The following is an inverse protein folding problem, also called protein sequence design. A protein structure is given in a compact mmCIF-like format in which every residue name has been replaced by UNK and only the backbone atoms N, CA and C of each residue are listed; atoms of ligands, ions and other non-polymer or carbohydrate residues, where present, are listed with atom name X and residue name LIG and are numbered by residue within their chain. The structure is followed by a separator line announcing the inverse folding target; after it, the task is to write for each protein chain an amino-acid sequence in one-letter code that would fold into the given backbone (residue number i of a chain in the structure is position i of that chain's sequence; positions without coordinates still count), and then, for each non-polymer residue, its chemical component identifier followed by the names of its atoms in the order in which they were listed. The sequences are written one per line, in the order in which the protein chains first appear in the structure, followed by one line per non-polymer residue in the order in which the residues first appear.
data_IF_214536005327
#
_entry.id   IF_214536005327
#
_cell.length_a   1.000
_cell.length_b   1.000
_cell.length_c   1.000
_cell.angle_alpha   90.00
_cell.angle_beta   90.00
_cell.angle_gamma   90.00
#
_symmetry.space_group_name_H-M   'P 1'
#
loop_
_entity.id
_entity.type
_entity.pdbx_description
1 polymer ?
#
# COMPACT_ATOMS: atom_id res chain seq x y z
N UNK A 1 2.83 29.12 15.70
CA UNK A 1 3.59 27.73 16.78
C UNK A 1 1.73 27.45 16.78
N UNK A 2 2.64 26.12 16.80
CA UNK A 2 1.46 25.21 17.73
C UNK A 2 2.73 24.04 18.57
N UNK A 3 1.57 23.92 19.38
CA UNK A 3 2.26 23.20 21.03
C UNK A 3 1.15 22.54 21.81
N UNK A 4 1.35 21.19 22.09
CA UNK A 4 0.43 20.29 22.96
C UNK A 4 0.99 20.09 24.14
N UNK A 5 -0.22 20.19 25.37
CA UNK A 5 0.25 19.82 26.70
C UNK A 5 -0.78 18.49 27.10
N UNK A 6 -0.48 17.78 27.69
CA UNK A 6 -1.03 16.58 28.50
C UNK A 6 -2.21 16.91 29.63
N UNK A 7 -3.10 17.16 29.73
CA UNK A 7 -3.49 17.46 30.69
C UNK A 7 -3.85 16.77 31.30
N UNK A 8 -4.92 15.53 31.07
CA UNK A 8 -4.75 14.13 31.84
C UNK A 8 -3.70 13.40 31.40
N UNK A 9 -2.92 12.46 31.82
CA UNK A 9 -2.04 10.86 31.34
C UNK A 9 -3.09 9.66 31.30
N UNK A 10 -3.68 9.74 31.91
CA UNK A 10 -4.88 8.68 31.65
C UNK A 10 -3.63 6.90 31.53
N UNK A 11 -4.27 6.55 30.73
CA UNK A 11 -3.61 4.95 30.13
C UNK A 11 -1.70 5.74 29.87
N UNK A 12 -1.15 6.52 29.72
CA UNK A 12 -0.29 7.08 28.95
C UNK A 12 0.60 6.70 30.30
N UNK A 13 0.08 6.99 31.66
CA UNK A 13 0.76 6.70 32.81
C UNK A 13 1.56 5.72 33.28
N UNK A 14 1.00 4.83 32.55
CA UNK A 14 1.32 3.11 32.29
C UNK A 14 2.30 2.32 31.37
N UNK A 15 2.09 3.57 30.32
CA UNK A 15 3.09 2.96 28.88
C UNK A 15 3.36 3.94 28.27
N UNK A 16 4.11 5.38 28.87
CA UNK A 16 5.51 6.01 28.52
C UNK A 16 6.13 5.91 29.19
N UNK A 17 7.31 5.25 28.29
CA UNK A 17 8.72 5.42 28.91
C UNK A 17 9.06 6.95 28.86
N UNK A 18 10.58 6.50 29.87
CA UNK A 18 11.24 7.88 30.48
C UNK A 18 11.94 8.57 29.32
N UNK A 19 11.88 8.18 27.98
CA UNK A 19 12.24 9.09 26.90
C UNK A 19 11.10 10.12 26.42
N UNK A 20 10.06 9.14 26.55
CA UNK A 20 8.83 9.85 26.13
C UNK A 20 8.22 11.24 26.56
N UNK A 21 8.91 10.90 28.32
CA UNK A 21 8.44 12.08 29.21
C UNK A 21 9.52 13.36 29.22
N UNK A 22 10.65 13.18 28.39
CA UNK A 22 11.78 14.66 28.34
C UNK A 22 11.15 14.76 26.96
N UNK A 23 10.27 14.42 25.92
CA UNK A 23 9.99 14.95 24.55
C UNK A 23 8.73 15.95 24.53
N UNK A 24 8.09 15.30 25.88
CA UNK A 24 6.65 15.99 25.99
C UNK A 24 6.94 17.23 27.03
N UNK A 25 8.08 17.11 27.72
CA UNK A 25 8.48 18.22 28.61
C UNK A 25 8.92 19.47 27.93
N UNK A 26 9.21 19.74 26.92
CA UNK A 26 9.85 20.62 26.16
C UNK A 26 8.38 22.10 26.67
N UNK A 27 8.85 22.37 27.69
CA UNK A 27 7.76 23.81 28.30
C UNK A 27 7.51 24.64 26.91
N UNK A 28 6.45 24.05 26.88
CA UNK A 28 5.08 25.42 26.65
C UNK A 28 5.21 26.78 27.45
N UNK A 29 6.08 27.60 27.09
CA UNK A 29 5.95 28.29 27.92
C UNK A 29 4.54 29.29 28.14
N UNK A 30 4.07 29.22 28.96
CA UNK A 30 2.83 29.89 29.22
C UNK A 30 3.13 31.30 28.67
N UNK A 31 2.23 31.23 27.62
CA UNK A 31 2.23 33.26 26.89
C UNK A 31 0.84 33.50 26.83
N UNK A 32 0.97 34.47 27.20
CA UNK A 32 -0.25 35.40 27.53
C UNK A 32 -0.57 36.43 26.19
N UNK A 33 -1.62 37.00 25.64
CA UNK A 33 -2.26 37.75 25.00
C UNK A 33 -1.86 39.08 25.40
N UNK A 34 -0.70 39.84 24.41
CA UNK A 34 -0.27 40.65 24.88
C UNK A 34 1.38 40.15 25.22
N UNK A 35 2.06 39.45 24.95
CA UNK A 35 3.04 39.32 25.68
C UNK A 35 4.03 39.69 24.66
N UNK A 36 5.24 40.62 24.73
CA UNK A 36 6.42 40.92 23.55
C UNK A 36 7.43 39.75 23.67
N UNK A 37 8.09 39.20 23.03
CA UNK A 37 9.16 38.39 22.38
C UNK A 37 10.19 39.53 21.83
N UNK A 38 11.28 39.20 22.58
CA UNK A 38 12.52 39.39 21.71
C UNK A 38 12.90 38.56 20.93
N UNK A 39 13.06 39.46 19.73
CA UNK A 39 13.85 38.59 18.49
C UNK A 39 15.26 38.18 18.77
N UNK A 40 15.78 36.88 19.10
CA UNK A 40 16.41 36.99 19.19
C UNK A 40 18.23 36.21 18.34
N UNK A 41 17.30 35.42 17.41
CA UNK A 41 17.73 35.05 16.47
C UNK A 41 17.16 34.65 15.18
N UNK A 42 16.95 35.20 13.48
CA UNK A 42 16.37 35.03 12.64
C UNK A 42 16.65 33.76 12.05
N UNK A 43 16.21 32.87 12.05
CA UNK A 43 16.84 30.88 11.28
C UNK A 43 15.78 31.18 9.97
N UNK A 44 16.83 31.30 8.90
CA UNK A 44 16.40 31.07 7.79
C UNK A 44 16.28 29.74 6.67
N UNK A 45 15.47 28.58 7.27
CA UNK A 45 15.70 27.46 6.85
C UNK A 45 14.89 26.88 5.22
N UNK A 46 15.47 26.73 4.17
CA UNK A 46 14.55 26.09 3.18
C UNK A 46 13.88 24.86 3.26
N UNK A 47 13.05 24.63 3.27
CA UNK A 47 12.34 22.91 2.88
C UNK A 47 11.86 22.52 1.46
N UNK A 48 11.80 21.62 1.58
CA UNK A 48 11.02 21.07 0.02
C UNK A 48 9.96 20.28 0.18
N UNK A 49 8.70 20.04 0.01
CA UNK A 49 7.84 19.03 0.02
C UNK A 49 8.34 17.55 -0.38
N UNK A 50 8.43 16.75 0.44
CA UNK A 50 8.79 15.27 0.00
C UNK A 50 7.66 14.22 -1.28
N UNK A 51 7.81 14.04 -1.50
CA UNK A 51 6.99 12.71 -1.66
C UNK A 51 6.24 11.96 -1.14
N UNK A 52 5.13 11.11 -1.10
CA UNK A 52 4.31 10.01 -0.76
C UNK A 52 5.16 9.50 0.09
N UNK A 53 5.39 8.76 0.88
CA UNK A 53 6.25 7.68 1.45
C UNK A 53 6.11 6.20 0.83
N UNK A 54 6.89 5.38 0.86
CA UNK A 54 6.59 3.96 0.02
C UNK A 54 5.44 3.30 1.13
N UNK A 55 4.32 2.80 0.89
CA UNK A 55 3.75 1.58 1.29
C UNK A 55 4.84 0.66 2.16
N UNK A 56 4.44 0.67 3.73
CA UNK A 56 4.65 -0.74 4.48
C UNK A 56 3.55 -1.34 4.64
N UNK A 57 3.63 -3.29 5.02
CA UNK A 57 2.81 -4.20 4.76
C UNK A 57 1.03 -3.50 5.42
N UNK A 58 1.27 -2.40 6.79
CA UNK A 58 0.14 -2.30 7.55
C UNK A 58 -0.32 -0.97 6.60
N UNK A 59 0.60 0.08 6.43
CA UNK A 59 0.15 1.26 5.14
C UNK A 59 -1.04 0.43 4.40
N UNK A 60 -0.43 -0.87 3.66
CA UNK A 60 -0.66 -1.05 2.70
C UNK A 60 -2.36 -1.66 3.07
N UNK A 61 -2.56 -2.66 3.99
CA UNK A 61 -3.76 -3.23 4.37
C UNK A 61 -4.08 -2.20 5.01
N UNK A 62 -4.21 -1.37 5.45
CA UNK A 62 -4.82 -0.12 5.76
C UNK A 62 -5.38 0.89 3.90
N UNK A 63 -4.85 0.79 3.83
CA UNK A 63 -5.28 1.27 2.40
C UNK A 63 -6.69 0.22 1.84
N UNK A 64 -5.80 -1.03 1.42
CA UNK A 64 -7.17 -2.03 1.05
C UNK A 64 -8.44 -2.05 1.84
N UNK A 65 -8.45 -1.76 2.97
CA UNK A 65 -9.65 -1.78 3.76
C UNK A 65 -10.38 -0.44 3.53
N UNK A 66 -9.15 0.89 3.07
CA UNK A 66 -10.55 1.97 3.32
C UNK A 66 -10.96 2.29 1.62
N UNK A 67 -10.30 1.23 0.57
CA UNK A 67 -11.03 1.11 -0.83
C UNK A 67 -11.63 -0.13 -0.45
N UNK A 68 -12.11 -0.96 0.25
CA UNK A 68 -12.97 -2.29 0.32
C UNK A 68 -12.48 -2.88 -1.05
N UNK A 69 -11.33 -3.56 -0.51
CA UNK A 69 -10.50 -4.60 -1.54
C UNK A 69 -10.08 -5.24 -0.38
N UNK A 70 -10.54 -6.66 -0.60
CA UNK A 70 -10.40 -7.58 0.08
C UNK A 70 -11.16 -7.66 1.69
N UNK A 71 -10.45 -8.56 2.53
CA UNK A 71 -11.34 -8.85 3.69
C UNK A 71 -10.77 -9.42 5.01
N UNK A 72 -10.32 -9.21 6.25
CA UNK A 72 -9.15 -9.53 6.97
C UNK A 72 -8.68 -10.55 7.07
N UNK A 73 -9.28 -12.11 6.68
CA UNK A 73 -9.12 -13.22 6.21
C UNK A 73 -7.96 -12.95 5.31
N UNK A 74 -7.99 -12.33 4.00
CA UNK A 74 -7.68 -12.06 2.41
C UNK A 74 -6.28 -11.21 3.01
N UNK A 75 -6.12 -10.29 3.02
CA UNK A 75 -4.75 -8.93 3.28
C UNK A 75 -3.35 -9.58 3.74
N UNK A 76 -3.47 -10.35 4.61
CA UNK A 76 -1.77 -11.10 4.46
C UNK A 76 -1.48 -12.30 3.82
N UNK A 77 -2.42 -12.93 3.25
CA UNK A 77 -1.98 -13.81 2.17
C UNK A 77 -1.73 -13.10 1.02
N UNK A 78 -2.24 -12.10 0.22
CA UNK A 78 -2.45 -11.74 -0.40
C UNK A 78 -1.08 -10.59 -0.62
N UNK A 79 -0.49 -10.38 0.40
CA UNK A 79 0.84 -9.32 0.45
C UNK A 79 1.55 -10.63 0.83
N UNK A 80 1.81 -11.54 0.77
CA UNK A 80 2.49 -12.77 1.16
C UNK A 80 2.82 -13.05 -0.22
N UNK A 81 1.65 -13.77 -0.97
CA UNK A 81 1.93 -14.10 -1.80
C UNK A 81 2.60 -13.05 -2.80
N UNK A 82 2.37 -11.85 -3.09
CA UNK A 82 2.71 -11.07 -4.10
C UNK A 82 4.33 -10.63 -3.76
N UNK A 83 4.95 -11.36 -2.53
CA UNK A 83 6.43 -11.13 -2.19
C UNK A 83 6.64 -12.29 -2.38
N UNK A 84 6.20 -13.40 -2.51
CA UNK A 84 6.50 -14.55 -2.72
C UNK A 84 6.90 -14.93 -4.60
N UNK A 85 6.09 -14.11 -4.93
CA UNK A 85 6.10 -14.46 -6.62
C UNK A 85 6.92 -13.17 -7.05
N UNK A 86 7.34 -12.61 -5.70
CA UNK A 86 8.83 -11.30 -6.58
C UNK A 86 7.85 -10.27 -7.43
N UNK A 87 6.88 -9.96 -6.99
CA UNK A 87 6.43 -8.90 -7.32
C UNK A 87 6.26 -7.36 -6.43
N UNK A 88 6.55 -7.52 -5.62
CA UNK A 88 6.88 -6.84 -4.87
C UNK A 88 8.04 -7.12 -3.56
N UNK A 89 9.16 -6.09 -3.43
CA UNK A 89 10.44 -6.47 -3.04
C UNK A 89 10.42 -5.78 -1.63
N UNK A 90 10.61 -6.11 -0.15
CA UNK A 90 10.74 -5.31 1.27
C UNK A 90 12.41 -5.04 1.25
N UNK A 91 12.57 -3.63 1.36
CA UNK A 91 13.72 -3.10 1.55
C UNK A 91 13.63 -2.85 3.04
N UNK A 92 14.35 -3.08 3.96
CA UNK A 92 14.75 -2.17 5.13
C UNK A 92 15.67 -1.19 5.04
N UNK A 93 14.55 -0.07 5.42
CA UNK A 93 15.86 1.39 5.21
C UNK A 93 16.41 1.68 6.51
N UNK A 94 17.49 1.53 6.13
CA UNK A 94 18.59 1.89 7.68
C UNK A 94 18.82 2.90 7.56
N UNK A 95 17.78 3.92 7.96
CA UNK A 95 18.59 5.18 8.46
C UNK A 95 18.29 5.34 9.66
N UNK A 96 19.48 5.81 10.37
CA UNK A 96 20.52 6.70 11.20
C UNK A 96 19.79 6.57 12.98
N UNK A 97 18.74 6.70 12.99
CA UNK A 97 18.01 6.41 14.22
C UNK A 97 16.72 4.97 13.84
N UNK A 98 16.68 4.53 15.08
CA UNK A 98 16.24 3.28 16.07
C UNK A 98 14.79 2.41 15.47
N UNK A 99 14.06 2.86 13.92
CA UNK A 99 13.14 2.05 13.79
C UNK A 99 13.18 2.11 11.78
N UNK A 100 13.65 0.47 12.01
CA UNK A 100 13.40 0.04 10.57
C UNK A 100 12.21 -0.51 9.91
N UNK A 101 11.76 0.84 9.13
CA UNK A 101 10.53 1.17 8.44
C UNK A 101 11.15 -0.16 7.60
N UNK A 102 10.42 -1.30 7.02
CA UNK A 102 10.13 -2.11 6.03
C UNK A 102 9.24 -1.76 4.81
N UNK A 103 9.91 -1.14 3.65
CA UNK A 103 8.96 -0.17 2.73
C UNK A 103 8.87 -1.32 2.07
N UNK A 104 7.79 -1.12 1.35
CA UNK A 104 7.47 -1.99 0.04
C UNK A 104 7.85 -1.51 -1.52
N UNK A 105 7.97 -1.60 -2.45
CA UNK A 105 8.66 -1.54 -3.74
C UNK A 105 8.18 -2.34 -5.05
N UNK A 106 7.60 -2.24 -6.00
CA UNK A 106 7.68 -2.60 -7.06
C UNK A 106 8.74 -3.37 -7.95
N UNK A 107 8.81 -4.21 -8.21
CA UNK A 107 9.91 -5.35 -8.69
C UNK A 107 10.10 -5.10 -10.35
N UNK A 108 10.61 -4.69 -10.51
CA UNK A 108 10.91 -5.28 -12.55
C UNK A 108 10.29 -5.96 -13.28
N UNK A 109 10.20 -7.05 -12.73
CA UNK A 109 8.92 -8.13 -12.88
C UNK A 109 7.79 -7.59 -12.48
N UNK A 110 7.30 -6.99 -11.21
CA UNK A 110 6.04 -6.54 -11.16
C UNK A 110 5.44 -5.46 -11.77
N UNK A 111 6.30 -4.21 -12.09
CA UNK A 111 6.30 -3.51 -12.72
C UNK A 111 5.43 -3.99 -14.90
N UNK A 112 6.28 -4.99 -15.22
CA UNK A 112 6.19 -5.79 -16.70
C UNK A 112 4.71 -6.22 -16.21
N UNK A 113 4.53 -7.12 -15.18
CA UNK A 113 2.88 -7.74 -14.82
C UNK A 113 1.88 -7.09 -14.72
N UNK A 114 2.12 -5.66 -13.81
CA UNK A 114 1.21 -4.77 -13.76
C UNK A 114 0.64 -3.71 -15.14
N UNK A 115 1.96 -3.67 -15.84
CA UNK A 115 1.45 -2.92 -17.50
C UNK A 115 0.61 -4.05 -18.24
N UNK A 116 1.08 -5.21 -18.65
CA UNK A 116 0.37 -6.28 -19.17
C UNK A 116 -1.19 -6.25 -18.69
N UNK A 117 -1.09 -6.65 -17.14
CA UNK A 117 -2.54 -6.59 -16.46
C UNK A 117 -3.44 -5.26 -16.88
N UNK A 118 -2.57 -4.17 -16.98
CA UNK A 118 -3.52 -2.98 -17.21
C UNK A 118 -4.08 -3.06 -18.86
N UNK A 119 -3.26 -3.53 -19.63
CA UNK A 119 -3.42 -3.37 -21.57
C UNK A 119 -4.13 -4.62 -21.69
N UNK A 120 -4.43 -5.47 -21.10
CA UNK A 120 -5.08 -6.95 -21.45
C UNK A 120 -6.03 -7.09 -20.35
N UNK A 121 -6.36 -6.11 -19.80
CA UNK A 121 -7.60 -6.51 -18.27
C UNK A 121 -7.80 -5.38 -17.60
N UNK A 122 -8.00 -4.12 -18.26
CA UNK A 122 -7.84 -3.27 -17.51
C UNK A 122 -9.64 -2.60 -16.57
N UNK A 123 -10.53 -3.36 -16.86
CA UNK A 123 -11.51 -3.03 -16.20
C UNK A 123 -11.28 -4.00 -14.89
N UNK A 124 -11.25 -5.40 -14.86
CA UNK A 124 -10.89 -5.99 -13.85
C UNK A 124 -9.96 -5.78 -12.92
N UNK A 125 -8.71 -5.00 -13.40
CA UNK A 125 -7.26 -4.29 -12.36
C UNK A 125 -7.46 -3.18 -11.76
N UNK A 126 -9.11 -2.49 -12.46
CA UNK A 126 -9.36 -1.47 -11.65
C UNK A 126 -10.03 -1.80 -9.80
N UNK A 127 -9.80 -0.67 -9.66
CA UNK A 127 -10.18 -0.62 -7.61
C UNK A 127 -11.71 -0.83 -7.62
N UNK A 128 -12.23 0.02 -7.83
CA UNK A 128 -13.65 -0.22 -8.01
C UNK A 128 -14.46 -1.46 -8.06
N UNK A 129 -13.76 -2.15 -9.47
CA UNK A 129 -14.38 -3.40 -9.67
C UNK A 129 -13.98 -4.44 -8.67
N UNK A 130 -12.84 -4.70 -8.30
CA UNK A 130 -12.56 -5.35 -6.80
C UNK A 130 -13.88 -5.25 -5.64
N UNK A 131 -13.78 -3.74 -5.29
CA UNK A 131 -14.37 -3.70 -4.05
C UNK A 131 -16.44 -3.64 -4.37
N UNK A 132 -16.41 -4.14 -5.38
CA UNK A 132 -17.60 -3.97 -6.23
C UNK A 132 -17.77 -5.77 -5.94
N UNK A 133 -17.34 -6.11 -6.24
CA UNK A 133 -17.01 -7.66 -6.61
C UNK A 133 -17.24 -8.20 -4.79
N UNK A 134 -16.27 -7.43 -4.26
CA UNK A 134 -16.71 -8.08 -2.54
C UNK A 134 -18.35 -7.54 -1.92
N UNK A 135 -18.65 -6.15 -2.65
CA UNK A 135 -19.95 -6.23 -2.36
C UNK A 135 -20.79 -7.17 -2.26
N UNK A 136 -20.86 -7.37 -3.88
CA UNK A 136 -22.06 -8.56 -4.41
C UNK A 136 -21.46 -10.31 -3.22
N UNK A 137 -20.43 -10.34 -3.02
CA UNK A 137 -20.30 -11.27 -2.54
C UNK A 137 -20.54 -11.21 -0.73
N UNK A 138 -20.59 -10.65 -0.36
CA UNK A 138 -21.24 -10.05 1.01
C UNK A 138 -23.19 -9.87 0.89
N UNK A 139 -23.39 -9.77 -0.44
CA UNK A 139 -25.23 -9.62 -0.90
C UNK A 139 -25.27 -11.22 -0.40
N UNK A 140 -24.41 -12.30 -1.01
CA UNK A 140 -24.69 -13.11 -1.65
C UNK A 140 -24.98 -14.01 -0.43
N UNK A 141 -23.69 -13.88 0.56
CA UNK A 141 -23.81 -14.12 2.36
C UNK A 141 -24.87 -14.17 2.47
N UNK A 142 -25.77 -12.69 2.43
CA UNK A 142 -27.12 -12.11 3.28
C UNK A 142 -28.07 -12.97 2.68
N UNK A 143 -27.50 -13.27 1.12
CA UNK A 143 -29.28 -14.26 0.75
C UNK A 143 -29.50 -12.93 0.33
N UNK A 144 -29.29 -11.62 -0.20
CA UNK A 144 -29.67 -10.96 -1.03
C UNK A 144 -29.86 -10.48 -2.07
N UNK A 145 -28.34 -11.24 -2.40
CA UNK A 145 -27.94 -11.67 -4.41
C UNK A 145 -27.66 -12.78 -4.48
N UNK A 146 -27.99 -13.62 -5.88
CA UNK A 146 -27.73 -14.66 -6.31
C UNK A 146 -26.33 -14.79 -6.77
N UNK A 147 -25.51 -15.91 -6.67
CA UNK A 147 -24.60 -15.71 -6.70
C UNK A 147 -24.24 -16.25 -8.17
N UNK A 148 -24.57 -17.30 -9.02
CA UNK A 148 -25.13 -17.58 -10.35
C UNK A 148 -24.96 -16.32 -11.48
N UNK A 149 -25.97 -15.13 -10.81
CA UNK A 149 -25.69 -13.91 -11.49
C UNK A 149 -25.00 -13.04 -11.79
N UNK A 150 -23.96 -13.16 -10.53
CA UNK A 150 -22.65 -12.78 -10.28
C UNK A 150 -21.65 -13.00 -11.29
N UNK A 151 -21.79 -14.85 -11.85
CA UNK A 151 -20.66 -15.44 -13.12
C UNK A 151 -21.54 -14.81 -14.13
N UNK A 152 -22.27 -15.42 -14.26
CA UNK A 152 -23.31 -14.95 -15.07
C UNK A 152 -23.12 -13.63 -16.09
N UNK A 153 -22.82 -12.49 -15.41
CA UNK A 153 -22.73 -10.98 -15.62
C UNK A 153 -21.29 -10.88 -15.61
N UNK A 154 -20.39 -11.41 -15.14
CA UNK A 154 -18.91 -11.65 -15.31
C UNK A 154 -18.44 -12.46 -15.97
N UNK A 155 -18.56 -13.79 -16.66
CA UNK A 155 -17.93 -14.61 -17.34
C UNK A 155 -17.76 -14.11 -19.01
N UNK A 156 -19.11 -13.67 -19.40
CA UNK A 156 -19.10 -13.42 -20.88
C UNK A 156 -17.76 -11.97 -21.14
N UNK A 157 -17.82 -11.22 -20.16
CA UNK A 157 -16.60 -10.03 -20.08
C UNK A 157 -15.37 -10.34 -20.04
N UNK A 158 -15.12 -11.30 -19.21
CA UNK A 158 -13.57 -12.01 -18.74
C UNK A 158 -13.32 -12.84 -20.18
N UNK A 159 -14.45 -13.42 -20.88
CA UNK A 159 -13.98 -14.36 -21.96
C UNK A 159 -13.40 -13.37 -23.25
N UNK A 160 -14.33 -12.20 -23.64
CA UNK A 160 -14.33 -11.26 -24.43
C UNK A 160 -12.61 -10.68 -24.07
N UNK A 161 -12.30 -10.20 -23.04
CA UNK A 161 -11.16 -9.30 -22.72
C UNK A 161 -10.04 -10.99 -22.60
N UNK A 162 -10.25 -11.62 -22.58
CA UNK A 162 -9.40 -12.87 -22.55
C UNK A 162 -8.53 -13.43 -24.24
N UNK A 163 -9.71 -12.89 -25.12
CA UNK A 163 -9.51 -13.11 -26.49
C UNK A 163 -9.34 -11.91 -27.02
N UNK A 164 -9.37 -10.45 -26.71
CA UNK A 164 -8.57 -9.45 -27.07
C UNK A 164 -6.75 -9.58 -26.64
N UNK A 165 -7.34 -9.60 -25.30
CA UNK A 165 -5.18 -10.05 -24.54
C UNK A 165 -4.41 -10.80 -25.55
N UNK A 166 -5.29 -11.88 -26.01
CA UNK A 166 -4.31 -12.65 -26.54
C UNK A 166 -3.87 -12.21 -27.91
N UNK A 167 -4.52 -11.50 -28.63
CA UNK A 167 -4.11 -10.33 -29.94
C UNK A 167 -3.67 -9.43 -29.91
N UNK A 168 -3.53 -8.88 -28.78
CA UNK A 168 -2.63 -8.35 -28.07
C UNK A 168 -1.29 -8.24 -27.91
N UNK A 169 -1.31 -9.46 -26.59
CA UNK A 169 -0.06 -9.87 -25.99
C UNK A 169 0.87 -10.19 -27.45
N UNK A 170 0.23 -11.22 -28.50
CA UNK A 170 1.24 -10.93 -29.62
C UNK A 170 2.18 -10.35 -30.37
N UNK A 171 1.81 -8.38 -30.05
CA UNK A 171 2.64 -7.71 -30.19
C UNK A 171 3.30 -6.90 -29.23
N UNK A 172 3.03 -7.33 -28.34
CA UNK A 172 3.76 -6.93 -27.46
C UNK A 172 5.37 -7.04 -27.25
N UNK A 173 6.36 -6.72 -27.51
CA UNK A 173 7.60 -6.82 -27.73
C UNK A 173 8.29 -6.32 -26.31
N UNK A 174 8.57 -7.40 -25.53
CA UNK A 174 9.22 -7.05 -24.05
C UNK A 174 10.63 -7.02 -24.62
N UNK A 175 11.50 -5.80 -23.90
CA UNK A 175 12.71 -5.68 -24.14
C UNK A 175 13.49 -7.31 -23.71
N UNK A 176 14.86 -7.23 -24.58
CA UNK A 176 15.26 -8.82 -24.11
C UNK A 176 15.79 -8.76 -22.74
N UNK A 177 16.24 -7.86 -21.94
CA UNK A 177 16.77 -8.25 -20.39
C UNK A 177 15.86 -8.16 -19.60
N UNK A 178 14.76 -7.26 -19.76
CA UNK A 178 13.16 -8.25 -18.99
C UNK A 178 12.97 -9.55 -19.39
N UNK A 179 13.01 -10.00 -20.62
CA UNK A 179 12.69 -11.46 -21.27
C UNK A 179 13.55 -12.24 -20.27
N UNK A 180 14.28 -12.25 -20.13
CA UNK A 180 15.87 -12.74 -19.61
C UNK A 180 15.37 -12.66 -17.85
N UNK A 181 15.15 -12.12 -17.25
CA UNK A 181 15.09 -11.60 -15.66
C UNK A 181 14.18 -12.43 -15.71
N UNK A 182 12.68 -12.64 -16.65
CA UNK A 182 11.84 -13.06 -16.51
C UNK A 182 11.70 -14.76 -16.37
N UNK A 183 12.62 -15.05 -17.52
CA UNK A 183 12.43 -16.54 -17.75
C UNK A 183 13.39 -17.34 -16.56
N UNK A 184 14.39 -16.22 -16.05
CA UNK A 184 15.53 -16.86 -14.79
C UNK A 184 14.41 -17.01 -13.32
N UNK A 185 13.57 -15.93 -13.15
CA UNK A 185 12.26 -15.84 -12.42
C UNK A 185 11.29 -17.52 -11.94
N UNK A 186 10.95 -17.54 -13.69
CA UNK A 186 9.90 -18.62 -14.24
C UNK A 186 10.54 -19.72 -13.76
N UNK A 187 11.87 -20.20 -14.02
CA UNK A 187 12.79 -21.40 -14.05
C UNK A 187 13.07 -21.82 -12.89
N UNK A 188 13.11 -20.87 -11.92
CA UNK A 188 13.27 -20.95 -9.87
C UNK A 188 12.09 -21.34 -9.71
N UNK A 189 11.06 -20.74 -9.99
CA UNK A 189 9.77 -21.08 -9.76
C UNK A 189 9.11 -22.25 -10.29
N UNK A 190 9.51 -22.79 -11.12
CA UNK A 190 9.41 -24.48 -11.65
C UNK A 190 10.56 -25.59 -10.78
N UNK A 191 11.47 -25.30 -10.63
CA UNK A 191 12.39 -26.31 -9.85
C UNK A 191 11.87 -26.37 -8.42
N UNK A 192 11.44 -25.57 -8.04
CA UNK A 192 10.85 -25.61 -6.45
C UNK A 192 9.51 -26.21 -6.26
N UNK A 193 8.91 -26.36 -7.32
CA UNK A 193 7.78 -27.72 -7.47
C UNK A 193 7.79 -28.66 -7.83
#
# INVERSE_FOLDING_TARGET
SSGSKIVFPGFLSVYQNEEDKAENNAALHKVAKGDVFQEVELKKEQHFTQPPAHYTEASLVKELEDLGIGRPSTYAPTISTLISRRYLATIISRRYVSKEQKNLYVTELGEVVNNIMKQAFPSIVDVNFTATMETLLDGVAEGTVEWKSIIRNFYPDLKEAIEHAEQALEKIEIEPQKLQALAEVLSECYAES
#
